data_IF_953952737913
#
_entry.id   IF_953952737913
#
_cell.length_a   1.000
_cell.length_b   1.000
_cell.length_c   1.000
_cell.angle_alpha   90.00
_cell.angle_beta   90.00
_cell.angle_gamma   90.00
#
_symmetry.space_group_name_H-M   'P 1'
#
loop_
_entity.id
_entity.type
_entity.pdbx_description
1 polymer ?
#
# COMPACT_ATOMS: atom_id res chain seq x y z
N UNK A 1 29.65 -54.86 -11.93
CA UNK A 1 29.39 -53.48 -12.02
C UNK A 1 27.88 -53.11 -11.73
N UNK A 2 27.32 -52.39 -10.90
CA UNK A 2 26.84 -51.22 -10.67
C UNK A 2 25.56 -51.22 -11.04
N UNK A 3 24.54 -51.74 -10.31
CA UNK A 3 22.82 -51.50 -10.06
C UNK A 3 22.78 -50.40 -10.60
N UNK A 4 22.44 -49.54 -11.81
CA UNK A 4 21.87 -48.09 -12.13
C UNK A 4 20.57 -48.31 -11.29
N UNK A 5 20.39 -47.79 -10.19
CA UNK A 5 19.37 -46.99 -9.44
C UNK A 5 18.98 -46.09 -10.16
N UNK A 6 17.92 -46.20 -11.18
CA UNK A 6 17.14 -45.06 -11.85
C UNK A 6 16.63 -44.30 -10.53
N UNK A 7 16.65 -43.07 -10.53
CA UNK A 7 16.26 -42.20 -9.45
C UNK A 7 14.91 -41.78 -10.43
N UNK A 8 13.61 -42.11 -10.19
CA UNK A 8 12.87 -41.14 -10.75
C UNK A 8 12.53 -40.13 -10.25
N UNK A 9 11.96 -39.46 -10.73
CA UNK A 9 11.83 -37.73 -10.36
C UNK A 9 10.43 -37.42 -9.61
N UNK A 10 10.23 -37.45 -8.77
CA UNK A 10 9.10 -37.42 -7.75
C UNK A 10 8.78 -35.97 -7.81
N UNK A 11 7.84 -35.83 -8.90
CA UNK A 11 6.69 -35.08 -9.29
C UNK A 11 6.25 -34.03 -8.00
N UNK A 12 6.65 -33.40 -7.96
CA UNK A 12 6.63 -31.98 -6.87
C UNK A 12 5.13 -31.30 -7.34
N UNK A 13 4.14 -31.43 -7.07
CA UNK A 13 3.26 -30.65 -6.93
C UNK A 13 3.20 -29.73 -6.33
N UNK A 14 3.46 -28.17 -6.86
CA UNK A 14 3.42 -26.99 -6.37
C UNK A 14 2.11 -26.96 -5.64
N UNK A 15 2.14 -26.72 -4.54
CA UNK A 15 1.34 -26.12 -3.45
C UNK A 15 1.07 -24.61 -4.08
N UNK A 16 -0.47 -24.65 -4.74
CA UNK A 16 -0.87 -23.28 -5.21
C UNK A 16 -1.36 -22.95 -3.49
N UNK A 17 -0.34 -22.17 -2.84
CA UNK A 17 -1.11 -20.91 -2.30
C UNK A 17 -1.92 -19.94 -2.37
N UNK A 18 -2.94 -20.04 -2.26
CA UNK A 18 -4.33 -19.17 -2.57
C UNK A 18 -3.88 -17.50 -2.14
N UNK A 19 -3.03 -16.94 -3.43
CA UNK A 19 -2.84 -15.56 -3.03
C UNK A 19 -3.80 -14.82 -2.72
N UNK A 20 -2.81 -13.89 -1.65
CA UNK A 20 -3.67 -13.12 -0.69
C UNK A 20 -4.81 -12.62 -1.71
N UNK A 21 -6.30 -12.52 -1.42
CA UNK A 21 -6.97 -11.50 -1.90
C UNK A 21 -6.43 -10.20 -2.02
N UNK A 22 -5.58 -9.44 -3.16
CA UNK A 22 -5.47 -8.35 -3.57
C UNK A 22 -6.84 -7.50 -3.64
N UNK A 23 -7.63 -6.21 -2.97
CA UNK A 23 -8.51 -5.74 -3.15
C UNK A 23 -8.58 -5.20 -4.38
N UNK A 24 -9.13 -5.41 -5.29
CA UNK A 24 -9.29 -4.67 -7.03
C UNK A 24 -9.15 -3.30 -6.63
N UNK A 25 -7.67 -2.90 -7.86
CA UNK A 25 -7.79 -1.16 -7.96
C UNK A 25 -8.87 -0.25 -8.17
N UNK A 26 -9.10 0.42 -6.92
CA UNK A 26 -9.99 1.02 -6.76
C UNK A 26 -10.27 2.24 -8.16
N UNK A 27 -11.33 2.32 -8.53
CA UNK A 27 -11.38 2.98 -9.73
C UNK A 27 -10.11 4.38 -9.55
N UNK A 28 -9.46 4.57 -10.46
CA UNK A 28 -8.88 5.48 -10.63
C UNK A 28 -9.80 6.97 -11.27
N UNK A 29 -10.19 7.42 -9.81
CA UNK A 29 -11.11 8.78 -9.71
C UNK A 29 -10.03 9.34 -10.33
N UNK A 30 -10.51 10.87 -10.78
CA UNK A 30 -10.20 12.07 -11.91
C UNK A 30 -9.43 13.07 -10.75
N UNK A 31 -8.53 12.91 -10.53
CA UNK A 31 -7.71 13.60 -9.76
C UNK A 31 -8.53 15.51 -9.99
N UNK A 32 -9.39 15.85 -9.53
CA UNK A 32 -10.02 17.22 -9.41
C UNK A 32 -8.74 17.53 -8.28
N UNK A 33 -8.54 18.43 -8.60
CA UNK A 33 -7.55 19.27 -7.51
C UNK A 33 -8.01 19.00 -6.11
N UNK A 34 -7.31 18.08 -5.46
CA UNK A 34 -7.74 17.58 -4.06
C UNK A 34 -6.48 17.78 -2.91
N UNK A 35 -6.64 19.02 -2.17
CA UNK A 35 -5.44 19.46 -1.38
C UNK A 35 -4.70 17.96 -0.54
N UNK A 36 -3.77 18.45 -0.01
CA UNK A 36 -2.89 17.65 0.96
C UNK A 36 -3.47 16.74 1.92
N UNK A 37 -4.41 16.58 2.26
CA UNK A 37 -5.47 16.03 3.29
C UNK A 37 -6.22 14.61 2.27
N UNK A 38 -6.77 15.54 1.04
CA UNK A 38 -7.16 14.46 0.49
C UNK A 38 -6.45 13.02 -0.51
N UNK A 39 -5.40 13.68 -1.09
CA UNK A 39 -4.49 12.86 -1.75
C UNK A 39 -3.69 11.84 -0.86
N UNK A 40 -3.50 12.33 1.07
CA UNK A 40 -2.95 11.53 2.08
C UNK A 40 -3.94 10.52 2.09
N UNK A 41 -5.00 10.95 2.46
CA UNK A 41 -6.12 9.94 2.72
C UNK A 41 -6.81 8.79 1.56
N UNK A 42 -6.51 9.02 -0.20
CA UNK A 42 -5.89 8.22 -0.85
C UNK A 42 -5.16 7.62 -0.63
N UNK A 43 -3.89 8.00 -0.10
CA UNK A 43 -2.83 7.01 -0.23
C UNK A 43 -3.14 6.01 1.13
N UNK A 44 -3.76 6.31 2.24
CA UNK A 44 -3.57 5.70 3.39
C UNK A 44 -5.33 4.40 2.67
N UNK A 45 -5.89 4.65 1.63
CA UNK A 45 -6.85 3.95 0.97
C UNK A 45 -6.40 2.85 0.24
N UNK A 46 -5.41 2.86 -0.54
CA UNK A 46 -5.01 2.53 -1.41
C UNK A 46 -3.84 1.35 -0.72
N UNK A 47 -3.01 2.24 0.53
CA UNK A 47 -1.98 1.11 0.98
C UNK A 47 -2.65 0.51 2.62
N UNK A 48 -3.33 1.19 3.09
CA UNK A 48 -3.82 1.38 4.64
C UNK A 48 -2.98 2.37 5.34
N UNK A 49 -3.55 2.44 6.13
CA UNK A 49 -2.84 3.77 6.89
C UNK A 49 -2.08 3.17 7.94
N UNK A 50 -1.87 2.34 8.36
CA UNK A 50 -0.54 1.75 9.46
C UNK A 50 1.04 1.23 7.88
N UNK A 51 0.57 1.18 7.11
CA UNK A 51 1.47 0.80 5.86
C UNK A 51 2.52 1.82 5.47
N UNK A 52 1.46 3.10 5.19
CA UNK A 52 2.17 4.23 4.11
C UNK A 52 3.45 4.85 5.39
N UNK A 53 4.28 5.73 4.67
CA UNK A 53 5.42 6.19 5.39
C UNK A 53 5.46 6.90 5.31
N UNK A 54 6.21 7.99 6.25
CA UNK A 54 5.89 9.77 6.08
C UNK A 54 6.48 10.04 4.57
N UNK A 55 7.62 8.97 4.27
CA UNK A 55 8.68 9.65 2.99
C UNK A 55 7.05 9.76 2.10
N UNK A 56 6.25 9.12 1.75
CA UNK A 56 5.32 8.59 0.98
C UNK A 56 4.42 9.80 1.06
N UNK A 57 3.79 10.01 2.12
CA UNK A 57 2.97 11.71 2.17
C UNK A 57 3.88 12.55 2.03
N UNK A 58 4.72 12.54 2.53
CA UNK A 58 5.44 13.85 1.91
C UNK A 58 5.97 13.90 0.36
N UNK A 59 6.14 13.20 -0.13
CA UNK A 59 6.37 13.22 -1.83
C UNK A 59 4.62 13.38 -2.02
N UNK A 60 3.66 13.15 -1.71
CA UNK A 60 2.83 13.06 -2.36
C UNK A 60 2.47 14.89 -2.30
N UNK A 61 2.57 15.48 -0.74
CA UNK A 61 2.83 16.67 -0.16
C UNK A 61 3.04 17.72 -0.83
N UNK A 62 3.68 17.40 -1.38
CA UNK A 62 4.99 18.47 -2.24
C UNK A 62 4.91 18.36 -3.50
N UNK A 63 4.02 17.64 -4.17
CA UNK A 63 3.42 17.23 -6.04
C UNK A 63 2.45 18.04 -5.98
N UNK A 64 1.54 18.23 -4.72
CA UNK A 64 -0.16 18.86 -4.78
C UNK A 64 0.52 20.26 -4.51
N UNK A 65 1.82 20.80 -3.20
CA UNK A 65 1.64 22.30 -2.56
C UNK A 65 3.04 22.03 -2.71
N UNK A 66 4.10 22.40 -3.30
CA UNK A 66 5.43 22.30 -3.21
C UNK A 66 5.86 23.18 -1.82
N UNK A 67 5.10 24.54 -1.72
CA UNK A 67 5.84 25.35 -0.98
C UNK A 67 5.29 25.35 0.31
N UNK A 68 4.23 24.14 0.38
CA UNK A 68 3.96 23.79 1.97
C UNK A 68 4.66 22.85 3.08
N UNK A 69 5.36 23.62 4.03
CA UNK A 69 5.77 22.39 5.13
C UNK A 69 5.44 21.37 5.49
N UNK A 70 5.55 20.46 4.88
CA UNK A 70 4.62 18.72 5.05
C UNK A 70 5.60 18.49 6.17
N UNK A 71 5.32 18.16 7.43
CA UNK A 71 6.07 17.40 8.34
C UNK A 71 5.65 16.74 9.34
N UNK A 72 6.42 15.91 10.24
CA UNK A 72 5.80 14.99 10.93
C UNK A 72 4.64 15.16 11.48
N UNK A 73 4.49 16.48 12.17
CA UNK A 73 3.28 16.67 13.21
C UNK A 73 2.27 16.39 12.49
N UNK A 74 2.33 16.91 10.84
CA UNK A 74 1.07 16.83 10.00
C UNK A 74 0.61 15.49 9.52
N UNK A 75 1.87 14.49 9.41
CA UNK A 75 1.77 12.80 9.35
C UNK A 75 0.83 12.43 10.14
N UNK A 76 1.44 13.00 11.82
CA UNK A 76 0.48 11.95 12.49
C UNK A 76 -0.72 12.49 13.06
N UNK A 77 -1.19 14.01 12.79
CA UNK A 77 -2.74 14.43 12.77
C UNK A 77 -3.27 13.43 11.33
N UNK A 78 -2.64 13.39 9.97
CA UNK A 78 -3.28 12.57 9.06
C UNK A 78 -3.74 11.35 9.70
N UNK A 79 -2.55 10.16 9.78
CA UNK A 79 -3.02 9.15 10.42
C UNK A 79 -4.37 9.49 11.89
N UNK A 80 -4.41 10.03 12.77
CA UNK A 80 -5.08 9.82 14.01
C UNK A 80 -6.38 10.90 13.34
N UNK A 81 -6.60 11.52 12.25
CA UNK A 81 -7.59 11.80 11.79
C UNK A 81 -8.28 11.19 10.85
N UNK A 82 -7.98 10.25 10.42
CA UNK A 82 -7.97 9.01 9.32
C UNK A 82 -8.69 8.14 10.26
N UNK A 83 -8.16 7.51 11.04
CA UNK A 83 -8.53 6.07 11.93
C UNK A 83 -9.97 6.78 12.97
N UNK A 84 -9.77 7.73 13.08
CA UNK A 84 -11.56 8.27 13.96
C UNK A 84 -12.33 8.76 12.85
N UNK A 85 -12.08 8.89 11.64
CA UNK A 85 -13.26 8.70 10.72
C UNK A 85 -13.54 7.46 10.22
N UNK A 86 -13.27 6.29 10.24
CA UNK A 86 -13.08 4.69 9.97
C UNK A 86 -14.01 4.07 11.21
N UNK A 87 -13.09 4.50 12.53
CA UNK A 87 -13.89 4.09 13.71
C UNK A 87 -15.00 4.43 14.00
N UNK A 88 -15.67 5.63 13.22
CA UNK A 88 -17.08 6.36 13.92
C UNK A 88 -17.99 5.71 12.54
#
# INVERSE_FOLDING_TARGET
DINAYMFEPVETKAIIIPSRVTPDPLPKRPQKRRGIMHSVFELFDDKGVDNVTYRECESIARKVEPDTKFGKMHFSWYKNKYKRKREG
#
